data_IF_836841146609
#
_entry.id   IF_836841146609
#
_cell.length_a   1.000
_cell.length_b   1.000
_cell.length_c   1.000
_cell.angle_alpha   90.00
_cell.angle_beta   90.00
_cell.angle_gamma   90.00
#
_symmetry.space_group_name_H-M   'P 1'
#
loop_
_entity.id
_entity.type
_entity.pdbx_description
1 polymer ?
#
# COMPACT_ATOMS: atom_id res chain seq x y z
N UNK A 1 -10.35 22.78 -8.17
CA UNK A 1 -8.75 21.98 -7.73
C UNK A 1 -8.76 21.52 -6.36
N UNK A 2 -8.50 20.21 -6.31
CA UNK A 2 -8.18 20.00 -4.57
C UNK A 2 -6.27 19.78 -4.66
N UNK A 3 -5.55 20.66 -4.14
CA UNK A 3 -4.24 20.00 -3.62
C UNK A 3 -3.86 19.54 -2.08
N UNK A 4 -2.54 18.65 -2.49
CA UNK A 4 -2.43 18.45 -0.92
C UNK A 4 -0.47 18.17 -1.10
N UNK A 5 0.09 18.68 0.25
CA UNK A 5 1.33 19.14 0.26
C UNK A 5 2.29 17.92 1.38
N UNK A 6 3.03 17.65 0.72
CA UNK A 6 4.32 16.82 1.74
C UNK A 6 5.52 17.68 1.70
N UNK A 7 6.51 17.10 3.04
CA UNK A 7 7.69 17.82 3.25
C UNK A 7 8.73 16.80 2.35
N UNK A 8 9.59 17.33 1.57
CA UNK A 8 10.73 15.84 0.86
C UNK A 8 11.54 17.03 0.43
N UNK A 9 12.38 16.41 -0.71
CA UNK A 9 13.16 17.06 -1.49
C UNK A 9 13.56 16.34 -2.41
N UNK A 10 14.30 17.38 -3.22
CA UNK A 10 14.90 17.09 -4.78
C UNK A 10 16.39 16.36 -4.38
N UNK A 11 16.01 15.01 -5.18
CA UNK A 11 17.50 14.19 -5.16
C UNK A 11 18.78 14.31 -6.48
N UNK A 12 19.62 14.10 -6.33
CA UNK A 12 20.49 13.99 -7.32
C UNK A 12 21.10 15.69 -7.86
N UNK A 13 21.11 16.43 -6.55
CA UNK A 13 21.65 17.83 -6.75
C UNK A 13 23.46 17.85 -7.01
N UNK A 14 24.10 16.49 -6.76
CA UNK A 14 25.42 16.88 -6.95
C UNK A 14 25.72 16.21 -8.33
N UNK A 15 24.71 16.00 -9.22
CA UNK A 15 25.32 15.46 -10.53
C UNK A 15 24.65 17.03 -11.39
N UNK A 16 23.79 17.54 -10.83
CA UNK A 16 22.56 19.04 -11.83
C UNK A 16 23.06 19.95 -11.35
N UNK A 17 24.27 20.11 -10.56
CA UNK A 17 24.33 21.55 -10.11
C UNK A 17 25.21 22.30 -10.80
N UNK A 18 25.36 21.88 -12.08
CA UNK A 18 26.49 22.79 -12.72
C UNK A 18 25.32 23.46 -13.84
N UNK A 19 23.93 22.71 -13.88
CA UNK A 19 23.13 23.41 -14.81
C UNK A 19 21.56 23.91 -13.99
N UNK A 20 22.05 23.93 -12.80
CA UNK A 20 20.66 24.41 -11.71
C UNK A 20 21.34 25.04 -10.71
N UNK A 21 21.28 25.82 -10.23
CA UNK A 21 20.96 26.65 -8.45
C UNK A 21 19.77 26.84 -8.38
N UNK A 22 19.47 25.83 -7.29
CA UNK A 22 18.34 26.36 -6.30
C UNK A 22 17.86 27.57 -6.13
N UNK A 23 16.90 27.94 -6.03
CA UNK A 23 16.15 29.30 -5.53
C UNK A 23 15.18 29.24 -4.75
N UNK A 24 15.24 29.70 -3.56
CA UNK A 24 13.99 29.77 -2.71
C UNK A 24 12.67 30.52 -3.18
N UNK A 25 11.45 29.36 -2.96
CA UNK A 25 10.42 29.09 -3.16
C UNK A 25 9.95 29.06 -4.87
N UNK A 26 11.47 28.49 -5.52
CA UNK A 26 10.93 28.34 -7.20
C UNK A 26 10.20 27.09 -7.04
N UNK A 27 9.34 26.95 -8.46
CA UNK A 27 8.69 25.83 -8.31
C UNK A 27 8.74 25.35 -9.56
N UNK A 28 9.23 24.13 -9.64
CA UNK A 28 9.89 22.78 -10.48
C UNK A 28 8.62 22.10 -10.60
N UNK A 29 8.91 21.36 -12.35
CA UNK A 29 7.46 21.08 -12.77
C UNK A 29 8.18 19.18 -12.02
N UNK A 30 7.15 18.17 -12.71
CA UNK A 30 7.45 16.91 -12.22
C UNK A 30 7.10 15.67 -13.36
N UNK A 31 7.29 15.04 -13.67
CA UNK A 31 6.53 14.24 -14.87
C UNK A 31 7.96 13.07 -14.66
N UNK A 32 7.33 11.96 -14.70
CA UNK A 32 7.49 10.42 -15.27
C UNK A 32 8.34 10.57 -15.98
N UNK A 33 9.92 9.96 -15.76
CA UNK A 33 10.75 9.23 -16.21
C UNK A 33 10.58 7.70 -16.75
N UNK A 34 10.33 7.55 -18.03
CA UNK A 34 10.24 6.29 -18.61
C UNK A 34 11.33 5.27 -18.89
N UNK A 35 12.16 4.29 -18.44
CA UNK A 35 13.17 3.41 -18.63
C UNK A 35 14.43 4.09 -17.55
N UNK A 36 14.38 4.69 -16.53
CA UNK A 36 15.15 4.87 -15.90
C UNK A 36 15.66 3.24 -14.97
N UNK A 37 17.12 2.59 -15.09
CA UNK A 37 17.28 1.46 -14.77
C UNK A 37 17.38 2.05 -13.12
N UNK A 38 17.87 2.58 -12.57
CA UNK A 38 17.88 2.76 -11.25
C UNK A 38 16.59 2.94 -10.57
N UNK A 39 15.40 3.73 -10.98
CA UNK A 39 14.56 3.37 -10.46
C UNK A 39 13.28 3.28 -11.51
N UNK A 40 12.61 2.40 -11.56
CA UNK A 40 11.23 1.89 -12.31
C UNK A 40 10.25 3.21 -12.23
N UNK A 41 9.94 3.88 -10.75
CA UNK A 41 9.00 5.06 -10.75
C UNK A 41 9.53 6.53 -10.79
N UNK A 42 10.60 6.15 -11.41
CA UNK A 42 11.40 7.35 -11.70
C UNK A 42 10.51 8.45 -11.78
N UNK A 43 10.49 10.00 -10.88
CA UNK A 43 9.53 11.13 -11.42
C UNK A 43 10.81 11.91 -11.40
N UNK A 44 11.14 13.01 -12.71
CA UNK A 44 12.28 13.76 -12.94
C UNK A 44 11.53 14.81 -12.63
N UNK A 45 12.21 15.60 -11.52
CA UNK A 45 12.44 17.09 -11.10
C UNK A 45 12.50 18.49 -12.51
N UNK A 46 11.67 19.22 -13.00
CA UNK A 46 12.44 19.61 -14.20
C UNK A 46 12.48 21.28 -14.28
N UNK A 47 13.24 21.51 -14.72
CA UNK A 47 13.23 23.62 -14.67
C UNK A 47 13.30 23.63 -16.19
N UNK A 48 12.44 24.47 -16.72
CA UNK A 48 12.41 24.88 -17.84
C UNK A 48 12.93 23.47 -19.35
N UNK A 49 11.95 22.42 -18.86
CA UNK A 49 12.49 20.84 -19.84
C UNK A 49 13.86 20.23 -19.40
N UNK A 50 14.44 20.35 -18.72
CA UNK A 50 15.88 20.07 -18.16
C UNK A 50 15.61 19.00 -17.00
N UNK A 51 16.01 17.96 -16.57
CA UNK A 51 16.00 17.22 -15.34
C UNK A 51 17.34 18.10 -14.55
N UNK A 52 16.60 18.31 -13.20
CA UNK A 52 17.29 19.09 -12.47
C UNK A 52 17.91 18.68 -10.99
N UNK A 53 17.09 17.31 -10.89
CA UNK A 53 17.16 16.24 -10.20
C UNK A 53 15.81 15.25 -10.30
N UNK A 54 15.42 14.50 -9.16
CA UNK A 54 14.45 13.55 -8.96
C UNK A 54 13.35 13.76 -7.85
N UNK A 55 12.75 13.33 -8.06
CA UNK A 55 11.65 12.87 -6.72
C UNK A 55 12.28 12.00 -5.62
N UNK A 56 12.23 11.47 -4.64
CA UNK A 56 13.15 10.51 -3.58
C UNK A 56 12.69 9.10 -4.14
N UNK A 57 13.25 8.03 -3.83
CA UNK A 57 13.13 6.73 -4.45
C UNK A 57 11.67 6.35 -3.50
N UNK A 58 11.93 6.61 -2.25
CA UNK A 58 10.91 6.62 -1.27
C UNK A 58 9.43 7.07 -1.78
N UNK A 59 9.28 8.06 -2.16
CA UNK A 59 7.69 8.14 -2.51
C UNK A 59 7.64 8.65 -3.97
N UNK A 60 8.79 7.84 -4.85
CA UNK A 60 9.04 7.79 -6.64
C UNK A 60 7.62 6.91 -7.48
N UNK A 61 7.45 5.83 -6.40
CA UNK A 61 5.81 5.21 -6.93
C UNK A 61 4.66 6.00 -6.41
N UNK A 62 4.80 6.52 -5.57
CA UNK A 62 3.29 7.31 -5.51
C UNK A 62 2.89 8.70 -6.57
N UNK A 63 4.25 8.94 -6.37
CA UNK A 63 4.17 10.62 -7.28
C UNK A 63 4.25 9.75 -8.91
N UNK A 64 4.67 8.65 -9.20
CA UNK A 64 4.54 8.19 -10.78
C UNK A 64 3.15 8.34 -11.04
N UNK A 65 2.68 7.09 -9.89
CA UNK A 65 1.04 6.56 -10.42
C UNK A 65 0.05 8.06 -10.18
N UNK A 66 0.48 9.28 -9.52
CA UNK A 66 -0.37 9.94 -9.48
C UNK A 66 -0.12 10.74 -10.74
N UNK A 67 0.97 11.13 -11.03
CA UNK A 67 0.83 11.59 -12.29
C UNK A 67 0.64 11.03 -13.79
N UNK A 68 0.42 9.28 -13.65
CA UNK A 68 0.15 8.31 -14.51
C UNK A 68 -1.44 8.65 -14.55
N UNK A 69 -2.37 8.99 -13.50
CA UNK A 69 -3.72 9.29 -13.48
C UNK A 69 -3.72 10.59 -13.97
N UNK A 70 -3.28 11.83 -14.30
CA UNK A 70 -3.97 13.18 -14.78
C UNK A 70 -3.30 13.47 -13.57
N UNK A 71 -2.75 13.35 -12.27
CA UNK A 71 -2.32 14.08 -11.54
C UNK A 71 -1.23 15.30 -12.06
N UNK A 72 -0.90 16.54 -11.76
CA UNK A 72 0.78 17.17 -11.78
C UNK A 72 0.83 17.74 -10.19
N UNK A 73 2.12 17.60 -10.23
CA UNK A 73 2.91 17.65 -9.23
C UNK A 73 4.16 18.84 -9.69
N UNK A 74 4.13 19.61 -8.82
CA UNK A 74 4.70 20.65 -8.14
C UNK A 74 5.98 20.29 -7.00
N UNK A 75 7.15 20.70 -7.52
CA UNK A 75 8.62 20.93 -6.22
C UNK A 75 8.46 22.52 -6.06
N UNK A 76 8.19 22.81 -5.01
CA UNK A 76 8.63 24.21 -4.27
C UNK A 76 9.70 23.92 -3.21
N UNK A 77 11.08 24.60 -3.60
CA UNK A 77 11.94 25.11 -3.30
C UNK A 77 11.95 25.41 -1.76
N UNK A 78 12.63 25.18 -1.01
CA UNK A 78 12.35 25.23 0.45
C UNK A 78 13.34 25.87 1.26
N UNK A 79 14.45 25.37 0.92
CA UNK A 79 16.06 25.89 1.35
C UNK A 79 17.08 25.58 0.85
N UNK A 80 18.41 25.72 1.24
CA UNK A 80 19.61 25.56 0.34
C UNK A 80 20.25 24.02 0.89
N UNK A 81 20.84 23.83 -0.49
CA UNK A 81 21.75 22.30 -0.48
C UNK A 81 22.03 22.19 0.80
N UNK A 82 21.37 20.23 1.07
CA UNK A 82 22.26 19.74 2.35
C UNK A 82 22.36 18.68 1.87
N UNK A 83 23.17 17.78 3.19
CA UNK A 83 23.32 16.63 2.95
C UNK A 83 22.42 15.57 2.97
N UNK A 84 22.06 14.68 2.02
CA UNK A 84 21.24 13.27 2.71
C UNK A 84 21.31 12.37 3.66
N UNK A 85 20.20 12.56 4.43
CA UNK A 85 20.21 11.96 5.59
C UNK A 85 20.17 10.68 5.67
N UNK A 86 19.32 9.84 5.29
CA UNK A 86 19.09 8.64 4.93
C UNK A 86 19.44 7.40 3.79
N UNK A 87 20.35 8.31 3.17
CA UNK A 87 21.02 7.50 2.31
C UNK A 87 22.83 7.54 2.72
N UNK A 88 23.30 5.94 2.77
CA UNK A 88 24.43 5.43 3.35
C UNK A 88 25.08 6.24 2.58
N UNK A 89 25.30 6.24 1.26
CA UNK A 89 26.35 6.66 0.66
C UNK A 89 26.17 8.08 0.40
N UNK A 90 25.64 8.80 1.16
CA UNK A 90 25.43 10.34 1.19
C UNK A 90 24.57 10.87 -0.15
N UNK A 91 25.26 12.01 -0.30
CA UNK A 91 24.99 12.65 -1.56
C UNK A 91 24.04 14.02 -0.87
N UNK A 92 23.76 14.99 -2.06
CA UNK A 92 23.08 15.72 -2.16
C UNK A 92 22.01 16.43 -2.73
N UNK A 93 20.99 16.78 -1.57
CA UNK A 93 19.69 17.12 -1.76
C UNK A 93 19.18 18.58 -1.54
N UNK A 94 18.31 18.99 -1.95
CA UNK A 94 17.42 20.50 -1.91
C UNK A 94 16.12 20.05 -1.09
N UNK A 95 15.83 20.98 -0.07
CA UNK A 95 14.68 20.58 0.72
C UNK A 95 13.73 21.49 -0.51
N UNK A 96 12.36 20.84 -0.23
CA UNK A 96 11.74 21.01 -1.64
C UNK A 96 9.76 20.65 -0.46
N UNK A 97 9.04 21.23 -0.49
CA UNK A 97 7.72 20.56 -0.79
C UNK A 97 7.15 20.37 -1.90
N UNK A 98 6.34 19.27 -1.82
CA UNK A 98 6.35 18.22 -2.74
C UNK A 98 4.39 18.86 -2.88
N UNK A 99 4.19 19.30 -3.98
CA UNK A 99 2.14 19.66 -3.95
C UNK A 99 2.06 18.63 -5.16
N UNK A 100 0.80 17.80 -4.72
CA UNK A 100 0.13 16.94 -5.76
C UNK A 100 -1.19 17.93 -6.12
N UNK A 101 -1.71 17.83 -7.28
CA UNK A 101 -2.02 19.34 -7.83
C UNK A 101 -3.45 18.39 -8.88
N UNK A 102 -4.65 18.37 -8.71
CA UNK A 102 -5.78 17.93 -9.35
C UNK A 102 -6.87 18.53 -9.24
N UNK A 103 -8.00 18.25 -10.87
CA UNK A 103 -8.98 18.89 -10.86
C UNK A 103 -9.87 17.75 -10.15
N UNK A 104 -10.68 18.79 -9.63
CA UNK A 104 -12.08 17.90 -8.49
C UNK A 104 -13.12 17.54 -9.39
N UNK A 105 -12.61 17.30 -10.28
CA UNK A 105 -13.65 15.88 -11.49
C UNK A 105 -12.88 15.16 -12.05
N UNK A 106 -12.14 14.40 -11.08
CA UNK A 106 -12.03 13.12 -11.33
C UNK A 106 -12.79 12.47 -11.36
N UNK A 107 -14.33 12.21 -12.00
CA UNK A 107 -15.08 11.00 -12.19
C UNK A 107 -14.19 10.42 -12.81
N UNK A 108 -13.92 8.94 -11.55
CA UNK A 108 -13.18 7.69 -12.10
C UNK A 108 -14.39 7.07 -12.92
N UNK A 109 -14.52 7.18 -14.27
CA UNK A 109 -15.42 6.83 -15.39
C UNK A 109 -14.65 5.47 -15.77
N UNK A 110 -15.87 4.03 -16.10
CA UNK A 110 -15.24 3.02 -16.37
C UNK A 110 -14.63 2.72 -18.04
N UNK A 111 -14.02 2.71 -18.70
CA UNK A 111 -13.84 1.57 -19.89
C UNK A 111 -12.42 1.75 -20.35
N UNK A 112 -12.07 0.10 -20.49
CA UNK A 112 -11.51 -0.55 -21.20
C UNK A 112 -10.57 -0.01 -22.04
N UNK A 113 -8.73 -1.15 -21.82
CA UNK A 113 -8.53 -1.72 -23.24
C UNK A 113 -7.81 -0.44 -24.22
N UNK A 114 -6.89 -0.28 -24.01
CA UNK A 114 -5.77 -1.31 -25.37
C UNK A 114 -4.44 -0.12 -24.51
N UNK A 115 -3.43 -1.15 -24.24
CA UNK A 115 -1.88 -0.67 -24.64
C UNK A 115 -0.97 -1.85 -24.32
N UNK A 116 -1.03 -3.19 -24.58
CA UNK A 116 0.16 -3.99 -24.68
C UNK A 116 1.06 -3.52 -25.48
N UNK A 117 2.39 -3.45 -24.95
CA UNK A 117 3.41 -4.15 -25.39
C UNK A 117 4.53 -4.42 -24.27
N UNK A 118 5.36 -5.37 -23.92
CA UNK A 118 6.77 -4.97 -23.86
C UNK A 118 7.96 -4.41 -23.18
N UNK A 119 8.18 -5.11 -22.37
CA UNK A 119 9.77 -5.43 -22.18
C UNK A 119 9.69 -6.46 -21.02
N UNK A 120 10.07 -7.30 -20.69
CA UNK A 120 10.34 -8.41 -20.03
C UNK A 120 11.60 -8.71 -20.68
N UNK A 121 12.77 -7.52 -19.98
CA UNK A 121 14.09 -7.69 -20.16
C UNK A 121 14.79 -8.00 -18.09
N UNK A 122 15.33 -9.67 -18.33
CA UNK A 122 16.01 -9.58 -17.24
C UNK A 122 17.80 -8.84 -17.44
N UNK A 123 17.87 -8.46 -16.84
CA UNK A 123 19.09 -7.90 -16.28
C UNK A 123 19.50 -7.69 -14.57
N UNK A 124 20.44 -8.35 -14.83
CA UNK A 124 21.09 -8.50 -13.61
C UNK A 124 22.42 -7.17 -13.44
N UNK A 125 22.15 -6.85 -12.31
CA UNK A 125 22.83 -5.41 -11.70
C UNK A 125 22.89 -5.88 -10.00
N UNK A 126 24.15 -6.12 -9.72
CA UNK A 126 24.53 -6.04 -8.18
C UNK A 126 24.74 -4.83 -7.65
N UNK A 127 23.81 -4.60 -6.56
CA UNK A 127 23.88 -3.73 -5.68
C UNK A 127 23.56 -4.16 -4.17
N UNK A 128 24.63 -4.19 -3.49
CA UNK A 128 25.53 -5.02 -2.37
C UNK A 128 24.16 -4.15 -0.97
N UNK A 129 23.15 -3.31 -1.56
CA UNK A 129 22.01 -3.31 -0.02
C UNK A 129 21.13 -4.44 -0.32
N UNK A 130 21.43 -5.56 0.26
CA UNK A 130 20.30 -6.88 0.05
C UNK A 130 19.01 -6.43 0.49
N UNK A 131 18.34 -6.39 -0.66
CA UNK A 131 16.47 -6.82 -0.55
C UNK A 131 16.01 -7.12 0.85
N UNK A 132 17.34 -8.10 1.42
CA UNK A 132 16.86 -8.92 2.05
C UNK A 132 17.12 -8.77 3.72
N UNK A 133 17.52 -6.96 4.16
CA UNK A 133 17.29 -6.08 4.63
C UNK A 133 16.49 -6.39 5.45
N UNK A 134 16.37 -6.73 6.91
CA UNK A 134 15.25 -6.70 7.65
C UNK A 134 14.51 -5.43 8.21
N UNK A 135 13.31 -4.63 8.06
CA UNK A 135 13.07 -3.91 8.17
C UNK A 135 12.21 -3.89 9.54
N UNK A 136 11.49 -4.46 9.90
CA UNK A 136 11.11 -4.56 10.93
C UNK A 136 10.91 -5.96 11.17
N UNK A 137 10.42 -6.63 12.36
CA UNK A 137 10.38 -8.52 12.93
C UNK A 137 9.58 -8.02 14.04
N UNK A 138 8.94 -9.04 14.11
CA UNK A 138 8.08 -9.72 15.54
C UNK A 138 7.15 -10.99 15.50
N UNK A 139 7.25 -11.34 16.54
CA UNK A 139 7.40 -12.92 16.64
C UNK A 139 8.30 -13.30 15.66
N UNK A 140 7.60 -14.24 14.64
CA UNK A 140 7.99 -14.86 13.85
C UNK A 140 7.97 -14.41 12.45
N UNK A 141 7.76 -13.39 12.15
CA UNK A 141 7.32 -12.73 10.86
C UNK A 141 8.52 -11.35 10.89
N UNK A 142 8.93 -11.31 9.57
CA UNK A 142 10.08 -10.40 9.22
C UNK A 142 9.66 -10.01 7.81
N UNK A 143 9.94 -8.59 7.74
CA UNK A 143 9.21 -7.60 7.33
C UNK A 143 10.91 -7.26 6.47
N UNK A 144 10.84 -7.07 5.03
CA UNK A 144 12.15 -6.46 5.04
C UNK A 144 12.04 -5.00 3.95
N UNK A 145 13.04 -4.41 3.76
CA UNK A 145 12.37 -3.15 3.33
C UNK A 145 11.64 -3.30 1.83
N UNK A 146 11.78 -4.08 0.88
CA UNK A 146 11.10 -4.10 0.01
C UNK A 146 9.46 -3.93 0.24
N UNK A 147 8.66 -5.38 1.37
CA UNK A 147 7.85 -5.04 1.95
C UNK A 147 7.15 -3.88 2.18
N UNK A 148 8.08 -2.58 3.25
CA UNK A 148 8.13 -1.73 3.59
C UNK A 148 7.89 -0.21 2.64
N UNK A 149 8.68 -0.54 1.36
CA UNK A 149 8.63 -0.23 0.33
C UNK A 149 6.95 -0.23 -0.52
N UNK A 150 6.87 -1.19 -0.67
CA UNK A 150 5.06 -1.81 -1.00
C UNK A 150 3.95 -1.15 -0.11
N UNK A 151 4.20 -1.19 1.27
CA UNK A 151 3.49 -0.51 1.82
C UNK A 151 3.35 0.82 1.79
N UNK A 152 4.08 1.37 2.01
CA UNK A 152 4.69 3.17 1.96
C UNK A 152 3.90 3.08 0.60
N UNK A 153 4.23 2.70 -0.70
CA UNK A 153 3.62 2.99 -1.74
C UNK A 153 1.88 2.89 -2.18
N UNK A 154 1.32 2.19 -1.06
CA UNK A 154 -0.10 2.15 -1.36
C UNK A 154 -0.10 0.33 -2.63
N UNK A 155 1.35 -0.19 -2.72
CA UNK A 155 1.12 -0.96 -3.21
C UNK A 155 0.18 -2.75 -3.00
N UNK A 156 0.16 -3.91 -3.68
CA UNK A 156 -0.96 -4.90 -3.48
C UNK A 156 -0.20 -5.20 -1.98
N UNK A 157 -1.01 -5.64 -0.83
CA UNK A 157 -0.69 -6.84 0.32
C UNK A 157 -0.93 -7.75 -0.04
N UNK A 158 0.61 -8.62 0.42
CA UNK A 158 0.59 -9.95 -0.05
C UNK A 158 0.40 -10.28 1.17
N UNK A 159 0.12 -11.74 1.50
CA UNK A 159 0.10 -12.85 2.27
C UNK A 159 0.97 -12.55 3.72
N UNK A 160 2.13 -12.49 3.49
CA UNK A 160 2.85 -11.67 4.13
C UNK A 160 2.53 -10.12 4.93
N UNK A 161 2.18 -9.24 4.51
CA UNK A 161 1.73 -8.11 4.89
C UNK A 161 0.27 -8.10 5.66
N UNK A 162 -0.55 -8.77 5.63
CA UNK A 162 -1.77 -9.15 5.45
C UNK A 162 -1.67 -10.30 6.89
N UNK A 163 -0.85 -10.99 7.14
CA UNK A 163 -0.33 -12.37 7.92
C UNK A 163 0.32 -10.95 9.04
N UNK A 164 1.49 -10.14 9.32
CA UNK A 164 1.84 -9.10 10.01
C UNK A 164 0.60 -8.34 10.40
N UNK A 165 -0.09 -8.15 9.56
CA UNK A 165 -1.04 -7.07 10.40
C UNK A 165 -1.69 -7.70 11.38
N UNK A 166 -2.59 -9.06 10.93
CA UNK A 166 -3.81 -9.52 11.85
C UNK A 166 -2.44 -10.38 13.00
N UNK A 167 -0.82 -10.33 12.86
CA UNK A 167 -0.26 -10.40 14.53
C UNK A 167 -0.07 -9.36 15.06
N UNK A 168 -0.26 -8.05 14.67
CA UNK A 168 -0.58 -7.25 15.74
C UNK A 168 -1.15 -6.76 16.23
N UNK A 169 -2.74 -7.00 15.71
CA UNK A 169 -4.00 -6.61 16.22
C UNK A 169 -3.96 -7.81 17.31
N UNK A 170 -3.17 -9.44 17.09
CA UNK A 170 -3.39 -10.35 17.77
C UNK A 170 -2.60 -10.40 19.21
N UNK A 171 -1.87 -9.37 18.91
CA UNK A 171 -1.41 -9.22 20.25
C UNK A 171 -1.49 -7.92 21.11
N UNK A 172 -2.00 -6.86 20.59
CA UNK A 172 -2.84 -6.03 21.33
C UNK A 172 -4.21 -6.68 21.61
N UNK A 173 -5.22 -7.40 21.17
CA UNK A 173 -6.07 -8.27 21.84
C UNK A 173 -6.48 -9.71 21.89
N UNK A 174 -5.21 -10.01 22.45
CA UNK A 174 -5.21 -11.53 23.02
C UNK A 174 -7.03 -12.39 23.09
N UNK A 175 -7.31 -11.86 23.63
CA UNK A 175 -8.69 -12.30 24.04
C UNK A 175 -9.70 -12.44 22.25
N UNK A 176 -9.06 -12.04 21.44
CA UNK A 176 -10.07 -12.04 19.86
C UNK A 176 -8.97 -13.19 19.87
N UNK A 177 -9.83 -13.93 19.16
CA UNK A 177 -9.75 -15.65 18.42
C UNK A 177 -9.57 -15.20 17.06
N UNK A 178 -9.03 -16.20 15.99
CA UNK A 178 -8.88 -16.06 14.91
C UNK A 178 -7.69 -15.04 14.80
N UNK A 179 -7.68 -14.11 13.97
CA UNK A 179 -6.70 -13.27 13.19
C UNK A 179 -4.90 -14.28 12.79
N UNK A 180 -5.20 -15.50 12.53
CA UNK A 180 -4.54 -16.79 11.75
C UNK A 180 -4.26 -16.21 10.58
N UNK A 181 -3.06 -16.85 10.31
CA UNK A 181 -2.31 -17.02 8.82
C UNK A 181 -3.15 -17.64 7.90
N UNK A 182 -3.24 -17.60 6.27
CA UNK A 182 -3.67 -17.92 5.24
C UNK A 182 -2.94 -19.87 5.47
N UNK A 183 -2.16 -19.85 5.47
CA UNK A 183 -1.75 -21.36 5.27
C UNK A 183 -2.52 -22.18 6.70
N UNK A 184 -3.04 -21.54 7.76
CA UNK A 184 -3.47 -22.16 8.90
C UNK A 184 -5.17 -22.56 8.49
N UNK A 185 -5.68 -21.49 7.91
CA UNK A 185 -7.24 -21.77 8.01
C UNK A 185 -7.69 -22.04 7.01
N UNK A 186 -6.45 -22.66 5.95
CA UNK A 186 -6.54 -23.25 4.73
C UNK A 186 -6.59 -24.60 5.35
N UNK A 187 -6.37 -25.36 6.30
CA UNK A 187 -6.23 -26.47 6.05
C UNK A 187 -7.49 -27.17 6.82
N UNK A 188 -7.57 -28.44 5.78
CA UNK A 188 -9.41 -29.04 5.98
C UNK A 188 -9.82 -28.91 7.25
N UNK A 189 -9.04 -29.89 8.60
CA UNK A 189 -9.34 -30.04 9.52
C UNK A 189 -9.63 -28.14 10.48
N UNK A 190 -8.78 -27.34 10.42
CA UNK A 190 -9.42 -26.28 10.88
C UNK A 190 -10.62 -25.34 10.95
N UNK A 191 -10.96 -25.37 12.00
CA UNK A 191 -12.58 -24.73 12.61
C UNK A 191 -12.12 -23.46 13.60
N UNK A 192 -12.52 -22.44 13.39
CA UNK A 192 -12.81 -22.09 14.98
C UNK A 192 -13.59 -22.50 16.21
N UNK A 193 -12.97 -22.45 17.09
CA UNK A 193 -14.03 -23.10 18.52
C UNK A 193 -15.08 -21.47 19.00
N UNK A 194 -16.60 -21.71 18.29
CA UNK A 194 -17.77 -20.72 18.37
C UNK A 194 -17.91 -20.06 20.29
N UNK A 195 -17.68 -21.53 20.85
CA UNK A 195 -17.65 -21.10 22.27
C UNK A 195 -17.68 -20.03 23.16
N UNK A 196 -17.93 -18.85 23.26
CA UNK A 196 -17.56 -17.65 23.87
C UNK A 196 -16.84 -16.82 23.88
N UNK A 197 -15.89 -16.98 22.52
CA UNK A 197 -15.06 -16.44 21.46
C UNK A 197 -15.07 -15.11 20.74
N UNK A 198 -14.99 -13.82 20.92
CA UNK A 198 -14.90 -13.13 19.70
C UNK A 198 -14.30 -13.17 18.65
N UNK A 199 -14.40 -13.44 17.65
CA UNK A 199 -13.55 -13.79 16.29
C UNK A 199 -13.14 -12.75 15.39
N UNK A 200 -12.09 -12.64 15.00
CA UNK A 200 -11.88 -11.78 14.06
C UNK A 200 -11.11 -12.30 13.13
N UNK A 201 -11.45 -12.80 11.61
CA UNK A 201 -10.33 -13.42 10.63
C UNK A 201 -10.41 -12.62 9.63
N UNK A 202 -9.08 -12.13 8.79
CA UNK A 202 -8.92 -11.61 7.52
C UNK A 202 -8.96 -12.96 6.68
N UNK A 203 -9.37 -13.02 5.42
CA UNK A 203 -9.52 -14.11 4.57
C UNK A 203 -9.60 -13.74 3.50
N UNK A 204 -8.38 -14.60 2.56
CA UNK A 204 -7.81 -14.38 1.24
C UNK A 204 -9.04 -14.98 0.12
N UNK A 205 -9.34 -14.62 -0.64
CA UNK A 205 -10.39 -15.16 -1.29
C UNK A 205 -10.92 -14.91 -2.99
N UNK A 206 -11.25 -15.53 -3.74
CA UNK A 206 -11.28 -14.93 -5.27
C UNK A 206 -9.98 -14.73 -6.17
N UNK A 207 -9.10 -15.62 -5.53
CA UNK A 207 -8.31 -15.70 -6.07
C UNK A 207 -7.33 -14.54 -6.05
N UNK A 208 -7.21 -13.21 -5.53
CA UNK A 208 -6.82 -12.24 -5.10
C UNK A 208 -7.17 -11.38 -4.43
N UNK A 209 -8.00 -11.46 -3.39
CA UNK A 209 -9.03 -10.38 -2.84
C UNK A 209 -9.03 -11.06 -0.85
N UNK A 210 -9.24 -10.05 -0.76
CA UNK A 210 -9.23 -9.38 1.10
C UNK A 210 -10.69 -9.41 1.82
N UNK A 211 -10.66 -10.40 2.38
CA UNK A 211 -12.12 -9.63 3.23
C UNK A 211 -12.04 -9.75 4.74
N UNK A 212 -12.80 -9.50 5.61
CA UNK A 212 -13.07 -9.45 7.02
C UNK A 212 -13.86 -10.59 7.34
N UNK A 213 -14.28 -11.47 7.89
CA UNK A 213 -15.18 -11.97 8.56
C UNK A 213 -15.14 -12.17 10.45
N UNK A 214 -16.23 -12.01 10.94
CA UNK A 214 -16.35 -11.84 12.34
C UNK A 214 -17.56 -11.88 12.81
N UNK A 215 -17.90 -12.56 14.19
CA UNK A 215 -19.26 -12.93 15.22
C UNK A 215 -19.34 -11.37 15.92
N UNK A 216 -18.68 -10.44 16.11
CA UNK A 216 -18.34 -9.27 16.68
C UNK A 216 -19.87 -8.55 16.55
N UNK A 217 -20.67 -8.71 17.52
CA UNK A 217 -21.80 -7.41 17.42
C UNK A 217 -23.00 -8.66 16.61
N UNK A 218 -22.75 -9.50 16.56
CA UNK A 218 -23.44 -10.80 15.63
C UNK A 218 -24.68 -11.40 16.74
N UNK A 219 -25.47 -11.89 16.20
CA UNK A 219 -26.63 -12.35 16.66
C UNK A 219 -26.41 -14.06 17.02
N UNK A 220 -26.71 -14.88 18.01
CA UNK A 220 -26.10 -16.62 17.84
C UNK A 220 -25.97 -16.82 16.34
N UNK A 221 -25.35 -17.89 15.70
CA UNK A 221 -25.77 -18.54 14.75
C UNK A 221 -25.08 -17.67 12.95
N UNK A 222 -24.63 -16.34 13.71
CA UNK A 222 -24.42 -15.27 12.49
C UNK A 222 -23.13 -15.09 12.04
N UNK A 223 -22.68 -14.63 10.90
CA UNK A 223 -21.53 -14.34 10.69
C UNK A 223 -21.82 -12.73 10.12
N UNK A 224 -21.44 -12.12 9.92
CA UNK A 224 -20.75 -10.49 9.14
C UNK A 224 -19.38 -10.90 8.57
N UNK A 225 -19.79 -10.56 6.95
CA UNK A 225 -18.43 -10.22 6.39
C UNK A 225 -18.31 -9.16 5.75
N UNK A 226 -17.32 -8.54 5.95
CA UNK A 226 -17.10 -7.26 5.41
C UNK A 226 -16.32 -6.95 4.24
N UNK A 227 -16.63 -6.88 3.60
CA UNK A 227 -15.80 -6.54 2.23
C UNK A 227 -16.37 -5.32 0.88
N UNK A 228 -14.66 -4.75 0.93
CA UNK A 228 -14.59 -3.21 0.22
C UNK A 228 -15.32 -3.52 -1.03
N UNK A 229 -15.27 -4.40 -1.79
CA UNK A 229 -15.15 -4.52 -3.13
C UNK A 229 -16.75 -5.04 -3.43
N UNK A 230 -16.80 -6.66 -3.29
CA UNK A 230 -18.13 -7.11 -3.75
C UNK A 230 -19.23 -6.43 -2.29
N UNK A 231 -20.63 -6.78 -3.23
CA UNK A 231 -22.02 -7.05 -2.15
C UNK A 231 -21.85 -8.65 -1.85
N UNK A 232 -21.25 -9.50 -2.46
CA UNK A 232 -21.75 -10.92 -2.37
C UNK A 232 -20.58 -11.37 -2.41
N UNK A 233 -20.81 -13.14 -1.64
CA UNK A 233 -19.37 -14.25 -1.87
C UNK A 233 -19.66 -14.89 -3.01
N UNK A 234 -18.95 -15.53 -3.08
CA UNK A 234 -18.96 -16.53 -4.27
C UNK A 234 -19.13 -18.17 -3.58
N UNK A 235 -19.64 -19.20 -3.82
CA UNK A 235 -19.51 -20.46 -3.68
C UNK A 235 -18.06 -20.99 -3.08
N UNK A 236 -16.96 -21.32 -3.29
CA UNK A 236 -15.53 -21.52 -2.63
C UNK A 236 -15.58 -20.76 -1.42
N UNK A 237 -15.98 -19.36 -1.28
CA UNK A 237 -15.91 -18.30 0.17
C UNK A 237 -16.76 -18.69 1.11
N UNK A 238 -17.78 -19.34 0.40
CA UNK A 238 -19.32 -19.28 1.63
C UNK A 238 -19.14 -20.99 1.54
N UNK A 239 -18.33 -22.06 1.07
CA UNK A 239 -17.85 -23.11 1.60
C UNK A 239 -16.77 -23.06 2.82
N UNK A 240 -15.77 -22.06 2.56
CA UNK A 240 -14.45 -21.53 3.28
C UNK A 240 -15.24 -21.19 4.50
N UNK A 241 -15.94 -20.14 4.18
CA UNK A 241 -16.48 -19.39 5.88
C UNK A 241 -17.50 -20.61 6.57
N UNK A 242 -17.87 -21.10 5.76
CA UNK A 242 -18.67 -22.18 6.64
C UNK A 242 -18.30 -23.39 7.36
N UNK A 243 -17.31 -23.97 6.41
CA UNK A 243 -16.35 -24.68 7.03
C UNK A 243 -15.63 -23.79 8.59
N UNK A 244 -14.89 -23.07 8.47
CA UNK A 244 -14.37 -22.62 9.11
C UNK A 244 -15.18 -21.59 10.65
N UNK A 245 -16.48 -20.99 10.48
CA UNK A 245 -17.02 -20.93 11.06
C UNK A 245 -18.51 -21.99 12.06
N UNK A 246 -18.20 -23.05 11.64
CA UNK A 246 -19.19 -24.10 11.16
C UNK A 246 -20.68 -23.34 11.58
N UNK A 247 -20.89 -22.23 10.70
CA UNK A 247 -22.30 -21.43 10.02
C UNK A 247 -22.47 -21.07 9.14
N UNK A 248 -24.28 -21.43 8.60
CA UNK A 248 -24.33 -21.36 7.28
C UNK A 248 -24.83 -20.32 6.95
N UNK A 249 -25.06 -18.66 7.71
CA UNK A 249 -25.60 -18.06 7.48
C UNK A 249 -24.93 -16.83 7.38
N UNK A 250 -24.84 -16.01 6.28
CA UNK A 250 -23.68 -14.76 6.04
C UNK A 250 -24.67 -13.49 5.57
N UNK A 251 -23.83 -12.29 6.92
CA UNK A 251 -24.31 -10.91 6.49
C UNK A 251 -23.23 -10.71 5.67
N UNK A 252 -23.29 -9.67 4.31
CA UNK A 252 -22.71 -9.19 3.61
C UNK A 252 -22.44 -7.37 4.23
N UNK A 253 -21.49 -7.20 4.41
CA UNK A 253 -21.45 -5.36 4.83
C UNK A 253 -20.35 -4.83 4.15
N UNK A 254 -20.97 -3.75 3.22
CA UNK A 254 -19.58 -2.83 3.18
C UNK A 254 -19.62 -1.23 3.49
N UNK A 255 -18.91 -1.05 4.61
CA UNK A 255 -19.30 0.53 5.16
C UNK A 255 -18.15 1.15 4.75
N UNK A 256 -17.27 0.57 3.89
CA UNK A 256 -17.10 1.87 3.22
C UNK A 256 -16.23 0.68 1.86
N UNK A 257 -16.38 1.23 0.85
CA UNK A 257 -16.38 0.88 -0.66
C UNK A 257 -14.81 1.19 -1.01
N UNK A 258 -13.51 0.57 -1.69
CA UNK A 258 -12.74 0.94 -2.05
C UNK A 258 -13.08 1.52 -3.27
N UNK A 259 -11.62 2.56 -3.61
CA UNK A 259 -12.16 3.09 -4.93
C UNK A 259 -11.26 2.62 -6.37
N UNK A 260 -10.19 1.75 -6.12
CA UNK A 260 -9.17 1.04 -6.61
C UNK A 260 -9.27 -0.24 -6.57
N UNK A 261 -8.45 -1.39 -7.54
CA UNK A 261 -8.31 -2.52 -7.45
C UNK A 261 -7.59 -3.52 -6.36
N UNK A 262 -6.75 -2.32 -5.32
CA UNK A 262 -5.62 -3.08 -5.12
C UNK A 262 -5.53 -2.89 -3.35
N UNK A 263 -6.30 -1.99 -3.02
CA UNK A 263 -6.31 -1.63 -1.34
C UNK A 263 -7.49 -2.58 -0.54
N UNK A 264 -7.92 -3.95 -1.29
CA UNK A 264 -8.71 -4.65 -0.35
C UNK A 264 -8.36 -5.23 0.78
N UNK A 265 -6.86 -5.84 0.56
CA UNK A 265 -5.72 -5.76 1.65
C UNK A 265 -5.66 -5.01 2.96
N UNK A 266 -5.68 -3.78 2.65
CA UNK A 266 -5.77 -2.17 3.57
C UNK A 266 -7.26 -2.23 4.25
N UNK A 267 -8.44 -2.21 3.61
CA UNK A 267 -9.96 -2.22 4.04
C UNK A 267 -9.90 -3.12 4.66
N UNK A 268 -9.70 -4.21 4.76
CA UNK A 268 -9.89 -5.69 5.29
C UNK A 268 -9.06 -5.37 6.55
N UNK A 269 -7.65 -5.63 6.53
CA UNK A 269 -7.14 -5.17 7.91
C UNK A 269 -8.24 -3.87 8.66
N UNK A 270 -8.22 -2.97 8.04
CA UNK A 270 -8.75 -1.95 8.71
C UNK A 270 -10.71 -1.60 9.32
N UNK A 271 -11.44 -3.19 8.74
CA UNK A 271 -11.87 -3.52 9.73
C UNK A 271 -12.10 -4.42 10.37
N UNK A 272 -11.04 -4.78 10.83
CA UNK A 272 -10.25 -5.68 11.60
C UNK A 272 -10.21 -5.17 12.66
N UNK A 273 -9.16 -4.12 12.28
CA UNK A 273 -8.88 -3.15 13.53
C UNK A 273 -9.89 -2.14 13.82
N UNK A 274 -11.42 -2.28 13.36
CA UNK A 274 -12.23 -1.24 14.04
C UNK A 274 -12.98 -2.21 15.15
N UNK A 275 -13.30 -3.28 14.64
CA UNK A 275 -14.00 -4.37 15.37
C UNK A 275 -13.28 -4.76 16.42
N UNK A 276 -11.81 -5.20 16.09
CA UNK A 276 -11.34 -5.28 17.43
C UNK A 276 -11.17 -4.41 18.68
N UNK A 277 -11.13 -2.85 18.08
CA UNK A 277 -11.41 -1.42 19.14
C UNK A 277 -12.91 -1.53 19.84
N UNK A 278 -13.97 -1.81 18.73
CA UNK A 278 -15.05 -1.78 19.06
C UNK A 278 -16.26 -3.08 19.59
N UNK A 279 -14.99 -4.16 20.08
CA UNK A 279 -16.05 -4.74 21.25
C UNK A 279 -16.23 -4.44 22.47
N UNK A 280 -17.67 -4.81 22.23
CA UNK A 280 -18.43 -4.24 24.02
C UNK A 280 -19.22 -5.41 24.31
#
# INVERSE_FOLDING_TARGET
MASWRIDSCVRGFHVYQDIWTPVLHEELDCERERGNIEDLYAVAVKKNGHVVGHIPRKISAICSTFIRRGGCIICTVTGSRRYSRDLVQGGLEIPCITTFITDSEIEVNKSNEDYIDADTVQTEVDDSGNENTVWIEYDAIRLVLDDRSTILSGGYLNDKHIYFGQNLLRRRFPEINGLKSRLEITKPSYKFEMSDSLIIQVIHCKDNHWITASNVGCQESKITVYDSLYKAIDQRTYEMLSRLFSIKTFTIKQPQKQTNGYDCGLFALAFATTLAYEKK
#
